data_IF_167689464651
#
_entry.id   IF_167689464651
#
_cell.length_a   1.000
_cell.length_b   1.000
_cell.length_c   1.000
_cell.angle_alpha   90.00
_cell.angle_beta   90.00
_cell.angle_gamma   90.00
#
_symmetry.space_group_name_H-M   'P 1'
#
loop_
_entity.id
_entity.type
_entity.pdbx_description
1 polymer ?
#
# COMPACT_ATOMS: atom_id res chain seq x y z
N UNK A 1 -14.45 30.73 17.39
CA UNK A 1 -13.66 29.81 18.98
C UNK A 1 -12.95 28.96 18.32
N UNK A 2 -11.79 28.74 18.90
CA UNK A 2 -10.83 28.01 18.61
C UNK A 2 -11.15 26.31 18.72
N UNK A 3 -11.12 25.87 18.14
CA UNK A 3 -11.68 24.03 17.81
C UNK A 3 -11.12 23.63 19.33
N UNK A 4 -10.10 23.71 20.31
CA UNK A 4 -9.17 23.36 21.34
C UNK A 4 -11.06 23.95 22.77
N UNK A 5 -11.36 25.09 22.17
CA UNK A 5 -12.17 25.50 23.57
C UNK A 5 -13.44 24.96 23.39
N UNK A 6 -13.96 24.31 22.53
CA UNK A 6 -15.53 23.89 22.05
C UNK A 6 -15.06 22.39 22.68
N UNK A 7 -14.07 21.77 22.40
CA UNK A 7 -14.05 20.01 22.82
C UNK A 7 -13.37 20.39 24.55
N UNK A 8 -12.90 21.24 25.34
CA UNK A 8 -12.62 21.57 26.65
C UNK A 8 -13.92 21.73 27.27
N UNK A 9 -14.42 22.85 26.71
CA UNK A 9 -15.65 23.42 27.36
C UNK A 9 -17.20 22.54 27.16
N UNK A 10 -17.19 21.26 26.56
CA UNK A 10 -18.40 20.62 26.41
C UNK A 10 -17.80 19.50 27.01
N UNK A 11 -17.46 18.59 28.05
CA UNK A 11 -17.83 17.38 28.46
C UNK A 11 -18.29 16.31 27.75
N UNK A 12 -19.53 16.27 26.63
CA UNK A 12 -20.29 15.64 26.56
C UNK A 12 -19.67 15.01 25.05
N UNK A 13 -19.20 16.39 24.40
CA UNK A 13 -18.46 16.20 23.02
C UNK A 13 -17.07 15.74 23.09
N UNK A 14 -16.22 15.82 24.53
CA UNK A 14 -15.39 15.16 24.64
C UNK A 14 -15.55 13.56 25.11
N UNK A 15 -16.33 13.15 25.93
CA UNK A 15 -16.89 11.65 26.02
C UNK A 15 -17.21 11.21 24.89
N UNK A 16 -18.06 11.70 24.01
CA UNK A 16 -18.44 11.17 22.71
C UNK A 16 -17.60 10.65 21.64
N UNK A 17 -16.35 12.11 21.84
CA UNK A 17 -15.01 11.80 20.81
C UNK A 17 -13.93 10.63 21.10
N UNK A 18 -13.99 10.53 23.06
CA UNK A 18 -13.32 9.33 23.65
C UNK A 18 -13.75 8.20 23.24
N UNK A 19 -15.23 7.93 23.43
CA UNK A 19 -15.78 6.69 23.04
C UNK A 19 -16.02 6.32 21.62
N UNK A 20 -15.61 7.55 20.75
CA UNK A 20 -15.59 7.27 18.99
C UNK A 20 -14.18 6.96 19.08
N UNK A 21 -13.35 7.40 19.52
CA UNK A 21 -11.90 6.57 19.07
C UNK A 21 -12.15 5.28 19.54
N UNK A 22 -12.52 4.66 21.31
CA UNK A 22 -12.56 3.60 21.39
C UNK A 22 -13.17 2.49 20.61
N UNK A 23 -13.81 2.90 20.36
CA UNK A 23 -15.29 1.76 19.36
C UNK A 23 -14.59 1.78 18.26
N UNK A 24 -13.85 3.05 17.52
CA UNK A 24 -13.00 2.84 16.13
C UNK A 24 -11.69 2.01 16.40
N UNK A 25 -11.31 2.10 17.52
CA UNK A 25 -10.36 0.90 17.89
C UNK A 25 -10.44 -0.64 18.09
N UNK A 26 -11.57 -0.36 18.91
CA UNK A 26 -12.37 -1.85 19.01
C UNK A 26 -13.26 -2.47 17.65
N UNK A 27 -13.19 -1.80 16.61
CA UNK A 27 -14.20 -2.12 15.72
C UNK A 27 -12.93 -2.37 14.52
N UNK A 28 -11.42 -1.88 14.52
CA UNK A 28 -10.55 -2.40 13.59
C UNK A 28 -9.98 -3.74 14.68
N UNK A 29 -9.43 -4.38 13.07
CA UNK A 29 -8.93 -5.15 13.95
C UNK A 29 -7.21 -5.06 14.49
N UNK A 30 -6.80 -5.51 15.39
CA UNK A 30 -5.84 -5.29 15.83
C UNK A 30 -4.34 -5.38 14.64
N UNK A 31 -4.76 -5.73 13.69
CA UNK A 31 -3.52 -5.64 12.62
C UNK A 31 -3.67 -4.47 11.65
N UNK A 32 -4.66 -4.03 11.84
CA UNK A 32 -4.56 -2.43 11.32
C UNK A 32 -4.16 -1.19 11.93
N UNK A 33 -4.28 -1.14 13.33
CA UNK A 33 -3.76 0.03 14.08
C UNK A 33 -1.74 -0.26 13.66
N UNK A 34 -1.08 -1.21 13.30
CA UNK A 34 -0.14 -1.52 12.85
C UNK A 34 0.27 -1.28 11.47
N UNK A 35 -0.46 -1.07 10.34
CA UNK A 35 -0.37 -0.49 8.80
C UNK A 35 -0.71 1.32 8.72
N UNK A 36 0.17 1.33 7.78
CA UNK A 36 0.60 2.45 7.71
C UNK A 36 -0.66 3.76 7.57
N UNK A 37 -1.60 3.45 6.83
CA UNK A 37 -2.95 3.66 6.57
C UNK A 37 -3.41 3.68 8.20
N UNK A 38 -3.71 3.25 8.93
CA UNK A 38 -4.15 2.83 10.56
C UNK A 38 -3.67 4.29 11.33
N UNK A 39 -2.04 4.46 10.80
CA UNK A 39 -0.90 5.22 12.02
C UNK A 39 -1.27 6.68 11.34
N UNK A 40 -1.90 6.81 10.13
CA UNK A 40 -2.19 8.48 9.32
C UNK A 40 -3.50 8.89 9.76
N UNK A 41 -4.57 8.38 9.87
CA UNK A 41 -5.61 8.54 10.57
C UNK A 41 -5.80 8.72 12.35
N UNK A 42 -4.87 7.88 12.80
CA UNK A 42 -4.81 7.76 14.08
C UNK A 42 -3.51 8.79 14.81
N UNK A 43 -2.71 9.52 13.83
CA UNK A 43 -1.80 11.01 14.19
C UNK A 43 -2.37 11.60 13.80
N UNK A 44 -3.61 11.50 13.29
CA UNK A 44 -4.17 12.67 12.75
C UNK A 44 -5.11 13.01 13.80
N UNK A 45 -6.31 12.04 14.27
CA UNK A 45 -6.71 12.11 15.84
C UNK A 45 -6.21 12.62 16.73
N UNK A 46 -4.95 11.81 17.09
CA UNK A 46 -4.61 12.02 17.74
C UNK A 46 -3.75 13.80 18.14
N UNK A 47 -3.80 14.24 17.04
CA UNK A 47 -2.90 15.17 16.97
C UNK A 47 -4.10 16.47 17.19
N UNK A 48 -5.23 16.11 16.92
CA UNK A 48 -6.57 16.39 16.95
C UNK A 48 -6.82 16.48 18.63
N UNK A 49 -6.64 15.19 19.14
CA UNK A 49 -7.27 15.02 20.64
C UNK A 49 -5.42 16.33 21.17
N UNK A 50 -4.53 16.07 20.87
CA UNK A 50 -3.44 16.78 21.63
C UNK A 50 -3.25 18.08 21.95
N UNK A 51 -3.77 18.63 20.27
CA UNK A 51 -4.22 19.96 20.01
C UNK A 51 -4.84 20.90 21.30
N UNK A 52 -5.79 19.94 21.26
CA UNK A 52 -7.19 20.22 21.97
C UNK A 52 -6.99 20.42 23.52
N UNK A 53 -6.12 19.00 24.07
CA UNK A 53 -5.88 18.72 25.03
C UNK A 53 -4.64 19.94 25.73
N UNK A 54 -3.41 20.43 24.98
CA UNK A 54 -2.82 21.49 25.21
C UNK A 54 -2.92 22.77 25.12
N UNK A 55 -4.23 23.79 24.59
CA UNK A 55 -4.72 24.50 24.79
C UNK A 55 -3.57 25.16 23.33
N UNK A 56 -3.48 23.77 22.29
CA UNK A 56 -2.42 24.84 21.05
C UNK A 56 -0.96 25.05 21.37
N UNK A 57 -0.02 24.77 22.40
CA UNK A 57 1.19 25.27 22.82
C UNK A 57 1.87 24.28 22.67
N UNK A 58 1.65 23.07 22.31
CA UNK A 58 2.25 21.84 21.84
C UNK A 58 2.66 21.71 20.52
N UNK A 59 1.68 22.50 19.81
CA UNK A 59 1.88 21.64 18.43
C UNK A 59 2.02 22.64 16.82
N UNK A 60 2.93 23.62 17.61
CA UNK A 60 3.33 24.54 16.61
C UNK A 60 3.76 24.35 15.63
N UNK A 61 4.73 23.80 16.10
CA UNK A 61 6.21 22.94 14.78
C UNK A 61 5.98 22.85 13.86
N UNK A 62 5.26 21.24 14.16
CA UNK A 62 4.69 20.28 13.14
C UNK A 62 3.49 20.64 12.08
N UNK A 63 2.98 21.82 12.19
CA UNK A 63 1.64 22.54 11.88
C UNK A 63 2.56 22.94 9.95
N UNK A 64 3.59 23.83 10.02
CA UNK A 64 4.50 24.22 9.39
C UNK A 64 4.36 23.04 7.52
N UNK A 65 4.60 21.97 7.72
CA UNK A 65 4.85 21.05 6.45
C UNK A 65 3.49 20.57 5.99
N UNK A 66 2.59 20.27 7.04
CA UNK A 66 1.04 20.11 6.58
C UNK A 66 0.23 21.37 5.75
N UNK A 67 0.48 21.79 5.45
CA UNK A 67 -0.10 22.69 5.30
C UNK A 67 -1.55 22.96 3.89
N UNK A 68 -1.10 22.22 3.30
CA UNK A 68 -2.58 21.35 2.24
C UNK A 68 -3.55 20.42 3.50
N UNK A 69 -3.03 20.04 4.12
CA UNK A 69 -4.20 19.82 4.73
C UNK A 69 -5.08 20.90 5.81
N UNK A 70 -4.91 22.25 5.64
CA UNK A 70 -5.50 23.00 6.66
C UNK A 70 -7.04 23.02 6.28
N UNK A 71 -7.34 22.99 4.35
CA UNK A 71 -8.60 22.79 4.22
C UNK A 71 -9.23 21.91 4.49
N UNK A 72 -9.02 20.70 4.30
CA UNK A 72 -9.40 19.59 5.24
C UNK A 72 -9.78 20.01 6.57
N UNK A 73 -9.23 20.65 7.40
CA UNK A 73 -9.61 20.89 8.77
C UNK A 73 -10.59 22.19 9.27
N UNK A 74 -10.64 22.70 8.01
CA UNK A 74 -11.64 24.02 8.35
C UNK A 74 -13.25 23.31 8.05
N UNK A 75 -13.10 22.08 7.07
CA UNK A 75 -14.35 21.08 6.91
C UNK A 75 -14.68 20.31 8.47
N UNK A 76 -13.81 19.77 8.50
CA UNK A 76 -13.99 18.92 10.32
C UNK A 76 -14.26 19.74 10.75
N UNK A 77 -13.63 21.06 11.19
CA UNK A 77 -14.33 22.17 11.99
C UNK A 77 -15.92 22.57 11.95
N UNK A 78 -16.04 23.03 10.41
CA UNK A 78 -17.27 22.94 10.81
C UNK A 78 -18.53 21.76 10.88
N UNK A 79 -18.39 21.33 10.80
CA UNK A 79 -18.72 19.52 10.96
C UNK A 79 -19.05 19.51 12.29
N UNK A 80 -18.15 19.76 13.19
CA UNK A 80 -17.82 19.56 14.93
C UNK A 80 -18.45 20.72 15.04
N UNK A 81 -18.80 21.72 14.94
CA UNK A 81 -19.08 23.32 15.49
C UNK A 81 -21.25 22.46 15.19
N UNK A 82 -21.06 22.00 14.07
CA UNK A 82 -22.55 22.05 13.87
C UNK A 82 -23.13 20.57 14.76
N UNK A 83 -22.12 19.29 14.35
CA UNK A 83 -22.60 18.29 15.55
C UNK A 83 -22.78 19.12 16.97
N UNK A 84 -21.95 20.03 17.79
CA UNK A 84 -22.08 21.03 18.85
C UNK A 84 -23.29 21.59 18.92
N UNK A 85 -23.52 22.34 17.64
CA UNK A 85 -24.94 23.10 17.93
C UNK A 85 -26.04 22.60 17.83
N UNK A 86 -26.07 21.24 17.01
CA UNK A 86 -27.14 19.79 16.83
C UNK A 86 -27.29 19.39 18.58
N UNK A 87 -26.47 19.03 19.00
CA UNK A 87 -26.21 18.35 20.44
C UNK A 87 -26.76 19.39 21.10
N UNK A 88 -26.59 20.77 21.35
CA UNK A 88 -26.99 21.82 22.30
C UNK A 88 -28.39 21.93 22.19
N UNK A 89 -29.27 21.96 20.80
CA UNK A 89 -30.17 22.11 20.25
C UNK A 89 -31.15 20.91 20.70
N UNK A 90 -30.62 19.52 20.68
CA UNK A 90 -31.43 18.34 21.24
C UNK A 90 -31.06 18.58 23.07
N UNK A 91 -30.18 18.63 23.57
CA UNK A 91 -30.45 18.90 25.32
C UNK A 91 -31.15 20.12 25.61
N UNK A 92 -31.05 21.38 24.92
CA UNK A 92 -32.14 22.32 24.99
C UNK A 92 -33.82 21.82 24.39
N UNK A 93 -34.25 21.14 23.78
CA UNK A 93 -35.28 20.15 23.44
C UNK A 93 -35.87 19.33 24.66
N UNK A 94 -34.74 18.68 25.04
CA UNK A 94 -34.79 17.75 26.49
C UNK A 94 -35.41 18.48 27.41
N UNK A 95 -34.71 19.50 27.44
CA UNK A 95 -34.98 20.27 29.22
C UNK A 95 -36.48 21.11 28.36
N UNK A 96 -37.00 21.26 27.45
CA UNK A 96 -38.40 22.06 27.72
C UNK A 96 -39.30 20.56 27.51
N UNK A 97 -38.72 19.34 27.13
CA UNK A 97 -39.86 17.91 27.76
C UNK A 97 -40.11 17.91 28.86
N UNK A 98 -38.75 18.43 29.89
CA UNK A 98 -38.88 17.91 31.61
C UNK A 98 -39.99 18.72 32.35
N UNK A 99 -41.25 18.75 32.07
CA UNK A 99 -42.56 19.15 33.00
C UNK A 99 -43.35 17.85 33.01
N UNK A 100 -42.74 16.90 33.75
CA UNK A 100 -43.09 15.68 34.67
C UNK A 100 -42.40 14.55 34.83
N UNK A 101 -42.07 14.22 35.59
CA UNK A 101 -42.05 12.45 36.23
C UNK A 101 -40.10 12.44 36.23
N UNK A 102 -39.29 12.50 37.72
CA UNK A 102 -38.38 12.07 38.25
C UNK A 102 -37.35 11.17 37.65
N UNK A 103 -35.85 11.79 38.13
CA UNK A 103 -34.64 11.78 37.72
C UNK A 103 -34.02 10.12 37.85
N UNK A 104 -33.99 9.91 36.48
CA UNK A 104 -32.97 8.94 35.89
C UNK A 104 -31.81 8.89 35.80
N UNK A 105 -30.75 8.07 36.49
CA UNK A 105 -29.47 8.33 36.52
C UNK A 105 -28.89 7.50 35.35
N UNK A 106 -28.01 8.05 34.67
CA UNK A 106 -27.53 7.11 33.55
C UNK A 106 -26.67 5.78 33.71
N UNK A 107 -26.43 5.59 35.40
CA UNK A 107 -25.93 4.44 35.38
C UNK A 107 -27.48 3.07 35.69
N UNK A 108 -28.50 3.78 35.60
CA UNK A 108 -29.85 2.70 35.78
C UNK A 108 -30.09 2.48 34.11
N UNK A 109 -29.66 2.47 33.04
CA UNK A 109 -29.41 1.88 32.09
C UNK A 109 -28.33 0.19 31.71
N UNK A 110 -29.31 -0.54 32.12
CA UNK A 110 -28.63 -1.94 31.83
C UNK A 110 -27.85 -2.25 30.90
N UNK A 111 -27.00 -2.49 30.33
CA UNK A 111 -26.27 -2.82 29.27
C UNK A 111 -26.41 -3.58 28.45
N UNK A 112 -27.86 -3.58 27.80
CA UNK A 112 -28.19 -4.73 26.75
C UNK A 112 -27.03 -5.47 25.70
N UNK A 113 -26.79 -6.64 25.71
CA UNK A 113 -25.93 -6.89 24.86
C UNK A 113 -26.73 -7.21 23.82
N UNK A 114 -26.12 -6.10 23.02
CA UNK A 114 -26.89 -6.53 21.27
C UNK A 114 -26.03 -7.09 20.70
N UNK A 115 -26.44 -8.65 21.11
CA UNK A 115 -26.46 -9.50 19.78
C UNK A 115 -26.95 -8.23 17.74
N UNK A 116 -25.66 -8.40 17.51
CA UNK A 116 -25.51 -7.19 16.06
C UNK A 116 -26.39 -8.31 15.27
N UNK A 117 -27.02 -7.98 14.65
CA UNK A 117 -27.84 -8.30 13.15
C UNK A 117 -27.22 -7.47 12.24
N UNK A 118 -26.00 -7.79 11.77
CA UNK A 118 -25.75 -6.92 10.45
C UNK A 118 -27.14 -6.06 9.97
N UNK A 119 -26.83 -4.76 10.07
CA UNK A 119 -27.73 -3.62 9.75
C UNK A 119 -27.31 -3.14 8.17
N UNK A 120 -28.26 -3.36 7.19
CA UNK A 120 -28.61 -3.05 6.15
C UNK A 120 -28.33 -1.22 5.72
N UNK A 121 -27.92 -0.85 5.33
CA UNK A 121 -27.35 0.73 5.04
C UNK A 121 -28.39 1.43 4.42
N UNK A 122 -29.93 1.68 4.13
CA UNK A 122 -30.64 2.63 3.35
C UNK A 122 -30.91 3.32 4.07
N UNK A 123 -30.84 4.64 3.87
CA UNK A 123 -31.22 6.13 4.01
C UNK A 123 -30.42 7.17 3.24
N UNK A 124 -29.83 6.95 2.21
CA UNK A 124 -29.52 8.36 1.32
C UNK A 124 -30.30 8.41 0.38
N UNK A 125 -31.55 8.95 0.69
CA UNK A 125 -32.92 9.38 -0.49
C UNK A 125 -31.90 9.70 -1.91
N UNK A 126 -32.01 9.54 -2.99
CA UNK A 126 -32.02 10.27 -4.33
C UNK A 126 -31.53 8.88 -5.12
N UNK A 127 -31.67 7.82 -4.76
CA UNK A 127 -31.74 6.83 -5.59
C UNK A 127 -31.39 6.69 -7.32
N UNK A 128 -30.38 7.09 -7.32
CA UNK A 128 -29.11 6.28 -8.50
C UNK A 128 -28.05 6.39 -7.88
N UNK A 129 -27.43 5.93 -6.79
CA UNK A 129 -26.10 5.35 -6.51
C UNK A 129 -25.79 4.06 -7.74
N UNK A 130 -25.46 4.70 -8.72
CA UNK A 130 -24.74 2.99 -9.60
C UNK A 130 -23.81 1.96 -8.77
N UNK A 131 -25.07 1.05 -8.39
CA UNK A 131 -24.27 0.33 -8.17
C UNK A 131 -23.10 -0.51 -8.60
N UNK A 132 -21.85 0.19 -8.58
CA UNK A 132 -20.58 -0.76 -9.32
C UNK A 132 -20.20 -1.92 -8.81
N UNK A 133 -21.19 -2.99 -9.00
CA UNK A 133 -20.55 -4.44 -8.54
C UNK A 133 -19.33 -4.25 -7.93
N UNK A 134 -18.90 -4.73 -6.94
CA UNK A 134 -17.68 -4.50 -5.95
C UNK A 134 -16.67 -6.08 -7.05
N UNK A 135 -15.63 -4.98 -7.72
CA UNK A 135 -15.43 -5.61 -8.48
C UNK A 135 -14.00 -6.97 -7.96
N UNK A 136 -14.01 -6.18 -6.70
CA UNK A 136 -13.10 -7.06 -5.83
C UNK A 136 -13.50 -8.70 -5.65
N UNK A 137 -12.06 -9.40 -6.01
CA UNK A 137 -12.18 -11.19 -5.78
C UNK A 137 -11.11 -11.37 -4.24
N UNK A 138 -11.40 -11.73 -3.55
CA UNK A 138 -10.65 -12.06 -2.44
C UNK A 138 -10.99 -13.71 -2.64
N UNK A 139 -10.15 -14.48 -2.35
CA UNK A 139 -10.17 -15.98 -2.53
C UNK A 139 -10.00 -16.22 -1.03
N UNK A 140 -10.92 -17.63 -0.59
CA UNK A 140 -11.79 -17.84 0.84
C UNK A 140 -10.18 -18.48 1.50
N UNK A 141 -9.28 -19.05 0.76
CA UNK A 141 -7.85 -19.69 1.14
C UNK A 141 -6.99 -20.36 0.01
N UNK A 142 -5.77 -20.59 -0.03
CA UNK A 142 -4.97 -20.67 -0.97
C UNK A 142 -5.30 -21.64 -2.01
N UNK A 143 -6.03 -22.71 -1.96
CA UNK A 143 -7.10 -23.75 -2.73
C UNK A 143 -7.62 -23.05 -3.68
N UNK A 144 -8.88 -21.98 -3.16
CA UNK A 144 -10.02 -21.03 -3.53
C UNK A 144 -8.67 -20.36 -4.74
N UNK A 145 -7.77 -20.14 -3.99
CA UNK A 145 -6.79 -18.92 -5.21
C UNK A 145 -6.30 -19.62 -6.64
N UNK A 146 -6.03 -20.92 -6.32
CA UNK A 146 -5.59 -21.71 -7.29
C UNK A 146 -7.00 -21.72 -8.42
N UNK A 147 -8.13 -22.15 -7.64
CA UNK A 147 -8.86 -22.46 -8.54
C UNK A 147 -9.78 -21.20 -9.19
N UNK A 148 -9.80 -20.07 -8.15
CA UNK A 148 -10.22 -18.74 -9.20
C UNK A 148 -8.93 -18.86 -10.63
N UNK A 149 -7.48 -18.81 -10.42
CA UNK A 149 -6.81 -18.83 -11.57
C UNK A 149 -6.95 -19.68 -12.07
N UNK A 150 -7.70 -20.74 -12.29
CA UNK A 150 -7.68 -22.01 -13.15
C UNK A 150 -8.83 -21.51 -14.15
N UNK A 151 -10.29 -21.15 -13.63
CA UNK A 151 -10.93 -20.66 -14.31
C UNK A 151 -10.74 -19.43 -14.78
N UNK A 152 -10.18 -18.63 -14.60
CA UNK A 152 -9.68 -17.40 -15.59
C UNK A 152 -8.98 -17.85 -16.68
N UNK A 153 -7.78 -18.95 -16.68
CA UNK A 153 -7.41 -18.89 -17.69
C UNK A 153 -8.54 -19.96 -18.64
N UNK A 154 -9.75 -20.44 -18.43
CA UNK A 154 -10.54 -21.03 -18.99
C UNK A 154 -11.18 -19.90 -19.77
N UNK A 155 -11.27 -18.86 -18.82
CA UNK A 155 -12.10 -17.66 -19.72
C UNK A 155 -11.48 -16.99 -20.84
N UNK A 156 -10.35 -17.04 -20.77
CA UNK A 156 -8.81 -15.88 -21.29
C UNK A 156 -9.36 -16.95 -22.36
N UNK A 157 -8.61 -18.28 -22.69
CA UNK A 157 -8.53 -18.73 -23.53
C UNK A 157 -10.01 -19.01 -24.67
N UNK A 158 -11.07 -19.01 -24.13
CA UNK A 158 -12.44 -18.79 -24.64
C UNK A 158 -12.77 -17.09 -25.07
N UNK A 159 -12.33 -16.31 -24.49
CA UNK A 159 -13.07 -15.26 -24.89
C UNK A 159 -11.87 -14.08 -25.28
N UNK A 160 -10.31 -14.37 -24.85
CA UNK A 160 -9.37 -13.41 -25.22
C UNK A 160 -9.58 -12.35 -23.69
N UNK A 161 -8.20 -12.28 -23.08
CA UNK A 161 -7.61 -11.54 -22.30
C UNK A 161 -8.34 -9.83 -22.21
N UNK A 162 -9.05 -9.44 -21.43
CA UNK A 162 -9.74 -8.19 -21.00
C UNK A 162 -9.28 -7.80 -19.58
N UNK A 163 -8.56 -6.48 -19.35
CA UNK A 163 -8.18 -5.74 -18.19
C UNK A 163 -9.47 -5.87 -17.11
N UNK A 164 -9.59 -6.22 -16.22
CA UNK A 164 -10.63 -6.12 -14.77
C UNK A 164 -11.13 -4.34 -14.56
N UNK A 165 -9.78 -3.57 -14.11
CA UNK A 165 -9.68 -2.11 -13.87
C UNK A 165 -9.34 -1.41 -14.92
N UNK A 166 -10.12 -0.32 -15.19
CA UNK A 166 -9.75 1.08 -15.97
C UNK A 166 -8.42 1.77 -15.13
N UNK A 167 -7.62 2.59 -16.00
CA UNK A 167 -7.33 3.04 -15.55
C UNK A 167 -7.38 4.32 -14.21
N UNK A 168 -8.60 5.00 -14.32
CA UNK A 168 -9.35 5.71 -13.46
C UNK A 168 -9.64 4.79 -12.40
N UNK A 169 -9.73 3.90 -12.34
CA UNK A 169 -9.88 3.16 -11.02
C UNK A 169 -8.84 2.49 -10.71
N UNK A 170 -7.70 1.88 -11.18
CA UNK A 170 -6.02 1.80 -10.41
C UNK A 170 -5.75 3.09 -10.10
N UNK A 171 -5.54 4.69 -10.49
CA UNK A 171 -5.48 5.08 -10.05
C UNK A 171 -6.36 5.71 -8.62
N UNK A 172 -7.17 5.50 -8.64
CA UNK A 172 -8.47 5.64 -7.07
C UNK A 172 -7.91 4.57 -6.07
N UNK A 173 -7.61 3.36 -6.38
CA UNK A 173 -7.20 2.48 -5.79
C UNK A 173 -5.82 2.72 -5.59
N UNK A 174 -4.68 3.05 -6.38
CA UNK A 174 -3.45 3.72 -6.28
C UNK A 174 -3.31 4.52 -4.49
N UNK A 175 -4.78 5.87 -5.05
CA UNK A 175 -4.51 7.09 -4.14
C UNK A 175 -5.30 6.99 -2.79
N UNK A 176 -5.96 5.61 -2.76
CA UNK A 176 -7.54 6.09 -1.74
C UNK A 176 -7.30 4.21 -1.32
N UNK A 177 -6.80 3.31 -1.91
CA UNK A 177 -6.83 1.81 -1.70
C UNK A 177 -5.63 1.35 -0.38
N UNK A 178 -6.02 0.37 0.42
CA UNK A 178 -4.77 -0.19 1.07
C UNK A 178 -4.57 -1.80 0.06
N UNK A 179 -4.03 -1.67 -0.89
CA UNK A 179 -3.36 -2.62 -0.83
C UNK A 179 -2.39 -3.36 -0.71
N UNK A 180 -1.54 -2.50 0.46
CA UNK A 180 -0.21 -3.61 1.26
C UNK A 180 -0.86 -4.35 2.24
N UNK A 181 -2.71 -3.99 2.87
CA UNK A 181 -3.10 -4.85 3.93
C UNK A 181 -3.62 -5.74 3.27
N UNK A 182 -3.80 -6.22 1.93
CA UNK A 182 -4.64 -7.30 1.24
C UNK A 182 -3.97 -8.74 1.72
N UNK A 183 -5.18 -9.42 2.60
CA UNK A 183 -4.57 -10.39 2.55
C UNK A 183 -3.50 -11.55 1.66
N UNK A 184 -4.41 -11.65 0.44
CA UNK A 184 -3.81 -12.53 -0.47
C UNK A 184 -3.04 -11.34 -1.52
N UNK A 185 -1.22 -11.45 -1.37
CA UNK A 185 -0.75 -11.30 -1.88
C UNK A 185 0.25 -12.05 -3.33
N UNK A 186 0.47 -11.39 -4.36
CA UNK A 186 1.12 -12.27 -5.04
C UNK A 186 2.10 -11.73 -6.04
N UNK A 187 3.65 -12.60 -5.99
CA UNK A 187 4.72 -12.33 -6.38
C UNK A 187 5.06 -13.10 -7.78
N UNK A 188 5.17 -13.13 -8.88
CA UNK A 188 5.91 -13.42 -10.16
C UNK A 188 7.02 -13.38 -10.16
N UNK A 189 7.75 -14.50 -10.12
CA UNK A 189 9.22 -14.24 -10.66
C UNK A 189 9.72 -15.97 -11.53
N UNK A 190 11.02 -15.64 -11.73
CA UNK A 190 11.40 -17.11 -12.30
C UNK A 190 11.47 -18.49 -11.31
N UNK A 191 11.51 -18.92 -12.24
CA UNK A 191 11.53 -20.69 -11.05
C UNK A 191 12.60 -20.96 -10.60
N UNK A 192 13.42 -20.43 -11.42
CA UNK A 192 14.82 -20.38 -10.58
C UNK A 192 15.23 -19.66 -9.11
N UNK A 193 14.17 -19.28 -9.11
CA UNK A 193 14.36 -18.56 -7.69
C UNK A 193 13.50 -19.35 -6.68
N UNK A 194 13.07 -20.13 -6.92
CA UNK A 194 11.99 -21.14 -5.84
C UNK A 194 13.50 -22.09 -4.92
N UNK A 195 14.44 -21.94 -5.68
CA UNK A 195 15.67 -22.81 -4.62
C UNK A 195 16.94 -21.42 -4.73
N UNK A 196 17.60 -21.62 -3.51
CA UNK A 196 18.62 -20.78 -3.00
C UNK A 196 19.93 -21.10 -4.06
N UNK A 197 20.81 -20.31 -5.01
CA UNK A 197 21.81 -20.32 -5.78
C UNK A 197 22.58 -21.45 -5.18
N UNK A 198 22.88 -21.54 -3.57
CA UNK A 198 24.08 -22.23 -3.10
C UNK A 198 23.63 -23.33 -2.92
N UNK A 199 22.01 -23.60 -2.79
CA UNK A 199 21.28 -25.16 -2.44
C UNK A 199 20.49 -25.27 -3.64
N UNK A 200 20.85 -25.09 -5.07
CA UNK A 200 19.83 -25.37 -6.10
C UNK A 200 18.76 -26.43 -6.14
N UNK A 201 19.91 -27.78 -5.05
CA UNK A 201 19.03 -29.19 -5.32
C UNK A 201 18.18 -29.30 -3.72
N UNK A 202 17.78 -28.43 -3.06
CA UNK A 202 17.15 -28.34 -2.02
C UNK A 202 15.34 -27.43 -2.05
N UNK A 203 14.75 -28.74 -2.46
CA UNK A 203 13.33 -27.50 -2.61
C UNK A 203 13.06 -26.25 -1.96
N UNK A 204 12.44 -25.42 -2.14
CA UNK A 204 11.83 -24.03 -1.65
C UNK A 204 13.17 -23.93 -0.51
N UNK A 205 14.61 -24.07 -1.30
CA UNK A 205 15.34 -23.10 -0.24
C UNK A 205 15.96 -21.87 -0.54
N UNK A 206 15.12 -21.06 -1.87
CA UNK A 206 14.86 -19.39 -2.32
C UNK A 206 14.00 -19.26 -1.23
N UNK A 207 13.89 -17.78 -1.32
CA UNK A 207 13.54 -16.91 -0.38
C UNK A 207 12.16 -15.60 -1.08
N UNK A 208 11.46 -15.07 -1.04
CA UNK A 208 10.55 -14.32 -1.51
C UNK A 208 11.19 -13.15 -2.51
N UNK A 209 12.11 -13.01 -2.27
CA UNK A 209 13.06 -11.75 -2.83
C UNK A 209 14.46 -11.82 -2.23
N UNK A 210 15.13 -11.17 -2.93
CA UNK A 210 16.29 -10.54 -2.53
C UNK A 210 16.68 -10.48 -0.99
N UNK A 211 17.49 -10.50 -0.56
CA UNK A 211 18.13 -10.24 0.70
C UNK A 211 18.55 -9.31 1.61
N UNK A 212 17.85 -8.39 2.23
CA UNK A 212 18.10 -6.54 2.51
C UNK A 212 18.37 -7.11 3.86
N UNK A 213 19.91 -5.98 4.61
CA UNK A 213 19.58 -5.51 6.07
C UNK A 213 19.11 -4.39 6.02
N UNK A 214 18.22 -3.86 6.43
CA UNK A 214 17.44 -2.59 7.14
C UNK A 214 18.30 -2.52 8.48
N UNK A 215 17.77 -0.93 9.13
CA UNK A 215 17.97 -1.05 10.70
C UNK A 215 16.62 -1.85 11.22
N UNK A 216 15.33 -2.64 10.89
CA UNK A 216 14.73 -3.54 11.45
C UNK A 216 14.95 -4.28 11.34
N UNK A 217 15.79 -5.11 10.90
CA UNK A 217 16.10 -6.81 10.57
C UNK A 217 16.67 -6.94 8.98
N UNK A 218 16.83 -7.87 9.17
CA UNK A 218 17.34 -8.72 7.70
C UNK A 218 16.19 -9.54 7.43
N UNK A 219 15.91 -9.71 5.72
CA UNK A 219 14.44 -10.66 5.47
C UNK A 219 14.83 -10.17 4.18
N UNK A 220 13.71 -11.15 3.12
CA UNK A 220 13.95 -10.58 1.76
C UNK A 220 13.23 -9.30 1.44
N UNK A 221 13.57 -8.76 0.62
CA UNK A 221 12.48 -7.08 0.06
C UNK A 221 11.96 -7.56 -1.54
N UNK A 222 11.24 -7.56 -1.91
CA UNK A 222 10.41 -7.94 -3.19
C UNK A 222 9.15 -7.21 -3.41
N UNK A 223 8.90 -6.95 -4.83
CA UNK A 223 7.74 -6.67 -5.09
C UNK A 223 6.55 -7.24 -5.12
N UNK A 224 5.32 -6.83 -4.98
CA UNK A 224 4.17 -7.62 -5.16
C UNK A 224 3.23 -7.19 -5.83
N UNK A 225 2.05 -7.71 -5.82
CA UNK A 225 0.66 -6.91 -5.87
C UNK A 225 -0.47 -7.66 -5.39
N UNK A 226 -1.16 -7.26 -5.58
CA UNK A 226 -2.95 -7.99 -4.49
C UNK A 226 -3.22 -9.03 -5.70
N UNK A 227 -3.74 -10.30 -5.04
CA UNK A 227 -4.24 -11.56 -5.77
C UNK A 227 -5.37 -10.81 -6.61
N UNK A 228 -5.95 -9.81 -5.93
CA UNK A 228 -7.37 -9.75 -6.80
C UNK A 228 -7.04 -8.56 -8.37
N UNK A 229 -5.74 -8.07 -8.63
CA UNK A 229 -5.72 -7.11 -9.29
C UNK A 229 -4.68 -8.28 -10.37
N UNK A 230 -4.55 -9.17 -9.98
CA UNK A 230 -3.48 -9.74 -11.19
C UNK A 230 -4.38 -11.24 -11.43
N UNK A 231 -5.13 -11.53 -11.06
CA UNK A 231 -6.28 -12.84 -11.15
C UNK A 231 -6.73 -12.80 -12.17
N UNK A 232 -7.01 -11.68 -13.09
CA UNK A 232 -7.54 -11.78 -14.31
C UNK A 232 -6.67 -11.96 -15.24
N UNK A 233 -4.88 -11.80 -15.43
CA UNK A 233 -4.19 -12.48 -15.66
C UNK A 233 -4.00 -13.57 -15.60
N UNK A 234 -4.85 -14.35 -15.03
CA UNK A 234 -4.23 -16.08 -14.91
C UNK A 234 -3.01 -16.20 -14.62
N UNK A 235 -2.50 -16.68 -15.11
CA UNK A 235 -1.48 -17.97 -14.73
C UNK A 235 -0.60 -17.55 -15.88
N UNK A 236 -1.15 -17.17 -17.10
CA UNK A 236 -0.07 -16.63 -18.21
C UNK A 236 0.91 -15.83 -18.16
N UNK A 237 2.52 -16.28 -17.99
CA UNK A 237 3.90 -15.83 -17.82
C UNK A 237 3.73 -14.32 -18.89
N UNK A 238 3.48 -14.66 -19.94
CA UNK A 238 3.65 -13.15 -21.17
C UNK A 238 2.36 -12.62 -20.67
N UNK A 239 1.08 -12.33 -20.01
CA UNK A 239 0.48 -11.58 -19.73
C UNK A 239 0.50 -11.27 -18.01
N UNK A 240 0.90 -11.63 -17.61
CA UNK A 240 1.17 -11.49 -16.07
C UNK A 240 2.98 -10.29 -16.11
N UNK A 241 3.89 -10.84 -17.21
CA UNK A 241 4.71 -10.01 -17.14
C UNK A 241 4.43 -8.66 -17.90
N UNK A 242 3.75 -8.62 -18.99
CA UNK A 242 3.29 -7.37 -19.62
C UNK A 242 2.40 -6.36 -18.49
N UNK A 243 1.64 -7.22 -17.97
CA UNK A 243 0.81 -6.65 -16.47
C UNK A 243 1.56 -5.94 -15.53
N UNK A 244 2.75 -6.47 -14.67
CA UNK A 244 3.51 -5.37 -14.87
C UNK A 244 4.68 -4.78 -14.58
N UNK A 245 4.54 -4.76 -16.11
CA UNK A 245 5.93 -3.93 -16.57
C UNK A 245 7.17 -4.36 -16.71
N UNK A 246 7.11 -5.50 -16.84
CA UNK A 246 8.18 -6.25 -16.77
C UNK A 246 8.13 -6.78 -18.63
N UNK A 247 9.42 -6.90 -18.69
CA UNK A 247 9.77 -8.04 -20.09
C UNK A 247 9.36 -8.89 -20.08
N UNK A 248 8.92 -10.09 -21.04
CA UNK A 248 8.46 -11.56 -21.38
C UNK A 248 9.34 -12.29 -21.95
N UNK A 249 10.42 -12.74 -21.00
CA UNK A 249 11.86 -13.74 -21.54
C UNK A 249 10.77 -15.18 -22.22
N UNK A 250 10.67 -15.68 -22.89
CA UNK A 250 9.80 -17.03 -23.45
C UNK A 250 10.81 -18.12 -23.66
N UNK A 251 11.97 -17.93 -23.23
CA UNK A 251 12.84 -18.88 -23.02
C UNK A 251 13.18 -19.21 -21.10
N UNK A 252 12.87 -18.44 -20.65
CA UNK A 252 13.07 -18.67 -19.17
C UNK A 252 11.26 -19.29 -18.37
N UNK A 253 11.84 -19.89 -17.55
CA UNK A 253 10.11 -20.58 -16.54
C UNK A 253 10.17 -19.57 -15.96
N UNK A 254 8.92 -19.53 -15.35
CA UNK A 254 8.08 -18.72 -14.50
C UNK A 254 7.24 -19.29 -13.62
N UNK A 255 7.58 -18.94 -12.32
CA UNK A 255 6.36 -19.14 -11.29
C UNK A 255 5.41 -17.77 -10.40
N UNK A 256 4.20 -18.32 -10.04
CA UNK A 256 3.63 -17.14 -9.63
C UNK A 256 3.43 -18.12 -7.90
N UNK A 257 3.79 -16.98 -6.90
CA UNK A 257 3.76 -17.72 -5.62
C UNK A 257 2.33 -16.71 -4.69
N UNK A 258 1.23 -17.23 -4.37
CA UNK A 258 0.60 -16.96 -3.40
C UNK A 258 0.53 -16.90 -2.10
N UNK A 259 0.54 -15.40 -1.67
CA UNK A 259 0.64 -15.51 -0.10
C UNK A 259 -0.70 -14.68 0.56
N UNK A 260 -1.09 -15.68 1.68
CA UNK A 260 -1.65 -15.48 2.72
C UNK A 260 -0.92 -14.57 4.12
N UNK A 261 -0.84 -13.04 4.02
CA UNK A 261 -0.03 -12.00 4.41
C UNK A 261 -0.46 -12.28 6.02
N UNK A 262 -1.52 -12.72 6.69
CA UNK A 262 -1.91 -13.12 7.42
C UNK A 262 -0.79 -14.14 8.20
N UNK A 263 -0.68 -15.02 7.41
CA UNK A 263 -0.28 -16.23 7.79
C UNK A 263 1.20 -15.89 7.50
N UNK A 264 1.56 -15.20 6.96
CA UNK A 264 3.37 -14.67 6.74
C UNK A 264 3.94 -13.71 7.55
N UNK A 265 2.87 -13.30 7.91
CA UNK A 265 3.25 -11.85 8.89
C UNK A 265 3.95 -12.17 10.05
N UNK A 266 3.58 -13.46 10.67
CA UNK A 266 4.14 -13.65 11.95
C UNK A 266 5.59 -14.36 12.10
N UNK A 267 5.66 -14.89 10.62
CA UNK A 267 6.99 -15.58 10.35
C UNK A 267 8.23 -14.22 9.94
N UNK A 268 7.43 -13.88 8.94
CA UNK A 268 8.32 -12.93 8.48
C UNK A 268 8.53 -11.30 8.89
N UNK A 269 7.87 -11.16 9.28
CA UNK A 269 8.02 -9.57 10.50
C UNK A 269 7.53 -8.37 9.21
N UNK A 270 7.10 -9.69 7.84
CA UNK A 270 6.68 -8.11 6.46
C UNK A 270 5.79 -6.83 7.02
N UNK A 271 6.22 -6.15 6.19
CA UNK A 271 5.74 -4.76 6.06
C UNK A 271 5.73 -4.49 4.28
N UNK A 272 4.39 -4.10 3.92
CA UNK A 272 4.26 -3.72 2.57
C UNK A 272 3.30 -2.33 2.49
N UNK A 273 4.34 -1.72 1.48
CA UNK A 273 3.91 -0.22 1.39
C UNK A 273 3.24 -0.62 -0.02
N UNK A 274 2.52 0.39 -0.55
CA UNK A 274 2.23 1.12 -2.15
C UNK A 274 3.42 1.96 -2.50
N UNK A 275 3.71 1.72 -4.14
CA UNK A 275 4.95 1.61 -4.04
C UNK A 275 5.23 3.54 -4.96
N UNK A 276 4.80 4.59 -4.27
CA UNK A 276 4.66 5.48 -4.47
C UNK A 276 5.67 5.80 -4.26
N UNK A 277 6.08 6.92 -4.30
CA UNK A 277 7.58 7.76 -4.69
C UNK A 277 7.62 8.33 -2.87
N UNK A 278 6.22 8.90 -2.22
CA UNK A 278 6.72 8.97 -0.96
C UNK A 278 6.57 7.45 0.20
N UNK A 279 6.07 6.88 -0.18
CA UNK A 279 6.18 5.51 0.22
C UNK A 279 7.72 4.65 0.41
N UNK A 280 8.20 4.60 -0.80
CA UNK A 280 9.38 4.14 -0.79
C UNK A 280 10.59 5.00 -0.38
N UNK A 281 10.48 6.55 -0.37
CA UNK A 281 11.08 7.21 -0.08
C UNK A 281 11.22 7.07 1.53
N UNK A 282 10.16 7.05 2.32
CA UNK A 282 10.14 7.10 3.58
C UNK A 282 10.38 5.28 3.97
N UNK A 283 10.38 4.49 3.43
CA UNK A 283 10.78 2.93 3.74
C UNK A 283 12.60 3.29 3.42
N UNK A 284 13.20 3.99 2.10
CA UNK A 284 14.41 3.89 1.75
C UNK A 284 15.44 4.71 3.36
N UNK A 285 14.39 5.64 3.57
CA UNK A 285 14.86 6.69 4.87
C UNK A 285 15.32 6.13 6.18
N UNK A 286 13.76 5.39 6.71
CA UNK A 286 14.13 4.37 7.60
C UNK A 286 14.87 3.22 7.95
N UNK A 287 14.83 2.48 7.04
CA UNK A 287 15.59 0.83 6.85
C UNK A 287 17.21 1.40 6.20
N UNK A 288 16.79 2.11 5.68
CA UNK A 288 18.24 2.24 5.10
C UNK A 288 19.37 4.18 4.95
N UNK A 289 19.59 4.79 6.08
CA UNK A 289 19.49 6.14 6.41
C UNK A 289 20.81 6.91 6.06
N UNK A 290 21.61 5.48 6.01
CA UNK A 290 22.82 5.74 5.62
C UNK A 290 23.34 5.69 3.85
N UNK A 291 21.99 4.80 3.70
CA UNK A 291 23.10 4.47 1.92
C UNK A 291 21.85 6.18 1.35
N UNK A 292 20.88 5.92 1.36
CA UNK A 292 19.69 6.99 1.40
C UNK A 292 18.83 7.98 2.21
N UNK A 293 19.76 9.17 2.96
CA UNK A 293 19.13 9.95 3.80
C UNK A 293 17.96 10.51 2.83
N UNK A 294 16.72 11.19 3.78
CA UNK A 294 16.18 12.20 3.32
C UNK A 294 16.19 13.26 2.24
N UNK A 295 17.56 13.51 2.64
CA UNK A 295 18.17 14.99 1.22
C UNK A 295 18.10 14.35 -0.04
N UNK A 296 18.30 13.13 -0.14
CA UNK A 296 18.29 12.53 -1.19
C UNK A 296 17.33 12.24 -2.12
N UNK A 297 16.05 11.62 -0.97
CA UNK A 297 15.41 11.12 -1.91
C UNK A 297 14.43 11.92 -2.24
N UNK A 298 14.46 13.32 -1.21
CA UNK A 298 13.40 14.75 -1.49
C UNK A 298 13.71 14.80 -3.08
N UNK A 299 15.26 14.65 -3.57
CA UNK A 299 16.09 15.05 -4.75
C UNK A 299 15.30 14.39 -6.11
N UNK A 300 15.48 12.86 -5.74
CA UNK A 300 15.69 11.67 -6.44
C UNK A 300 14.09 11.08 -6.71
N UNK A 301 13.52 11.48 -5.54
CA UNK A 301 12.05 10.31 -5.79
C UNK A 301 11.11 11.02 -6.38
N UNK A 302 11.11 11.82 -7.11
CA UNK A 302 10.46 12.89 -8.25
C UNK A 302 9.82 12.36 -9.59
N UNK A 303 8.36 12.64 -10.50
CA UNK A 303 8.24 12.80 -11.43
C UNK A 303 9.49 13.01 -12.94
N UNK A 304 9.99 14.05 -12.20
CA UNK A 304 10.82 14.78 -13.06
C UNK A 304 12.32 14.08 -12.86
N UNK A 305 12.91 13.66 -11.93
CA UNK A 305 13.92 13.14 -11.82
C UNK A 305 14.51 11.82 -12.59
N UNK A 306 13.03 11.12 -11.89
CA UNK A 306 12.68 9.85 -12.68
C UNK A 306 12.50 9.42 -14.06
N UNK A 307 11.69 10.79 -14.99
CA UNK A 307 11.82 10.50 -16.43
C UNK A 307 13.34 11.01 -16.63
N UNK A 308 14.05 11.77 -16.34
CA UNK A 308 15.48 11.92 -16.89
C UNK A 308 15.87 10.68 -16.34
N UNK A 309 16.25 10.20 -15.12
CA UNK A 309 17.04 9.07 -15.00
C UNK A 309 16.46 7.60 -15.95
N UNK A 310 15.32 7.51 -16.21
CA UNK A 310 15.17 7.12 -17.19
C UNK A 310 15.32 6.91 -18.74
N UNK A 311 15.28 7.75 -19.05
CA UNK A 311 16.04 8.53 -19.69
C UNK A 311 17.57 8.38 -20.23
N UNK A 312 18.00 8.67 -18.97
CA UNK A 312 19.58 8.41 -19.12
C UNK A 312 20.08 7.26 -19.52
N UNK A 313 19.32 6.20 -18.05
CA UNK A 313 19.42 4.63 -17.93
C UNK A 313 19.15 3.87 -19.55
N UNK A 314 18.54 4.26 -20.14
CA UNK A 314 18.30 3.88 -21.35
C UNK A 314 19.02 4.37 -22.55
N UNK A 315 19.44 5.33 -22.72
CA UNK A 315 20.41 5.75 -23.25
C UNK A 315 21.78 4.95 -22.90
N UNK A 316 21.79 4.59 -21.91
CA UNK A 316 23.22 3.79 -21.41
C UNK A 316 23.04 2.52 -21.58
N UNK A 317 21.53 1.97 -22.06
CA UNK A 317 21.68 0.17 -21.96
C UNK A 317 21.64 0.22 -23.98
N UNK A 318 21.23 1.47 -24.74
CA UNK A 318 21.14 1.69 -26.15
C UNK A 318 22.73 1.60 -26.64
N UNK A 319 23.92 2.17 -25.61
CA UNK A 319 25.27 2.44 -26.01
C UNK A 319 25.70 1.01 -25.58
N UNK A 320 25.34 0.23 -24.96
CA UNK A 320 25.76 -1.13 -24.54
C UNK A 320 26.64 -0.42 -23.64
N UNK A 321 26.37 0.16 -22.74
CA UNK A 321 27.09 0.10 -21.02
C UNK A 321 27.35 -0.66 -20.18
N UNK A 322 25.96 -1.57 -20.27
CA UNK A 322 26.07 -2.76 -19.40
C UNK A 322 26.32 -4.21 -20.25
N UNK A 323 27.27 -4.08 -21.16
CA UNK A 323 27.60 -5.06 -21.78
C UNK A 323 28.66 -5.98 -21.03
N UNK A 324 29.00 -5.64 -20.35
CA UNK A 324 30.22 -6.24 -19.21
C UNK A 324 29.96 -6.52 -17.47
N UNK A 325 29.23 -5.68 -17.24
CA UNK A 325 28.40 -5.48 -15.75
C UNK A 325 27.44 -4.39 -15.66
N UNK A 326 26.52 -5.06 -15.17
CA UNK A 326 25.34 -4.06 -14.88
C UNK A 326 25.77 -3.41 -13.46
N UNK A 327 26.77 -2.36 -13.46
CA UNK A 327 26.89 -1.89 -12.38
C UNK A 327 26.99 -0.04 -12.59
N UNK A 328 26.96 0.62 -11.03
CA UNK A 328 26.98 2.07 -10.73
C UNK A 328 28.12 2.71 -11.33
N UNK A 329 29.16 2.08 -11.88
CA UNK A 329 30.05 2.73 -12.20
C UNK A 329 30.37 2.81 -13.73
N UNK A 330 30.16 1.43 -14.40
CA UNK A 330 29.27 1.48 -15.80
C UNK A 330 28.23 2.81 -16.37
N UNK A 331 27.19 2.54 -15.04
CA UNK A 331 26.23 4.08 -15.61
C UNK A 331 27.33 5.25 -15.10
N UNK A 332 27.89 5.38 -14.45
CA UNK A 332 28.89 6.50 -14.27
C UNK A 332 29.57 7.40 -15.62
N UNK A 333 30.45 5.54 -16.02
CA UNK A 333 31.01 5.60 -17.25
C UNK A 333 30.28 6.66 -18.38
N UNK A 334 29.32 6.23 -18.51
CA UNK A 334 28.14 6.51 -19.54
C UNK A 334 28.17 8.20 -18.98
N UNK A 335 27.35 8.15 -18.02
CA UNK A 335 26.82 9.78 -17.96
C UNK A 335 28.10 10.87 -18.35
N UNK A 336 29.27 10.14 -17.83
CA UNK A 336 30.46 11.08 -18.28
C UNK A 336 30.59 11.09 -19.27
N UNK A 337 30.25 10.97 -20.32
CA UNK A 337 29.94 11.43 -21.88
C UNK A 337 28.82 12.24 -21.87
N UNK A 338 28.31 12.12 -21.37
CA UNK A 338 27.03 13.73 -21.41
C UNK A 338 27.54 15.12 -21.06
N UNK A 339 26.54 16.12 -21.27
CA UNK A 339 26.76 17.44 -20.90
C UNK A 339 26.62 17.36 -19.34
N UNK A 340 25.91 16.48 -18.33
CA UNK A 340 25.64 17.14 -17.49
C UNK A 340 25.88 17.52 -16.57
N UNK A 341 25.95 18.26 -15.23
CA UNK A 341 26.45 18.37 -14.14
C UNK A 341 27.48 18.01 -13.32
N UNK A 342 28.25 17.65 -13.07
CA UNK A 342 29.18 17.10 -12.02
C UNK A 342 28.05 16.31 -10.65
N UNK A 343 27.69 17.43 -10.20
CA UNK A 343 26.76 17.50 -9.33
C UNK A 343 25.52 16.39 -9.52
N UNK A 344 24.92 16.24 -10.50
CA UNK A 344 23.45 15.63 -11.12
C UNK A 344 23.98 14.20 -11.50
N UNK A 345 25.41 13.79 -12.81
CA UNK A 345 25.98 12.78 -12.69
C UNK A 345 26.05 11.59 -11.27
N UNK A 346 26.48 12.84 -9.94
CA UNK A 346 26.52 11.74 -8.54
C UNK A 346 25.38 11.23 -7.95
N UNK A 347 24.02 12.49 -8.11
CA UNK A 347 23.12 12.27 -7.75
C UNK A 347 22.51 10.92 -9.06
N UNK A 348 22.63 10.48 -10.17
CA UNK A 348 22.04 9.89 -11.26
C UNK A 348 22.68 8.83 -10.77
N UNK A 349 23.46 8.61 -10.24
CA UNK A 349 24.87 7.31 -9.61
C UNK A 349 24.49 6.96 -8.35
N UNK A 350 23.96 7.63 -7.74
CA UNK A 350 23.25 7.84 -6.38
C UNK A 350 21.94 7.16 -6.48
N UNK A 351 20.87 7.01 -7.61
CA UNK A 351 19.79 6.71 -7.96
C UNK A 351 19.94 5.48 -8.57
N UNK A 352 20.74 5.10 -9.27
CA UNK A 352 21.02 3.81 -9.81
C UNK A 352 21.32 2.78 -8.35
N UNK A 353 22.08 3.51 -7.80
CA UNK A 353 22.43 2.47 -6.26
C UNK A 353 21.12 2.10 -5.73
N UNK A 354 20.15 3.10 -5.40
CA UNK A 354 18.87 2.85 -4.94
C UNK A 354 18.75 2.03 -5.91
N UNK A 355 18.24 2.03 -7.00
CA UNK A 355 17.85 1.11 -7.89
C UNK A 355 18.19 -0.56 -7.69
N UNK A 356 19.70 -0.55 -7.82
CA UNK A 356 19.94 -2.21 -7.36
C UNK A 356 19.55 -2.49 -5.95
N UNK A 357 19.30 -1.69 -4.82
CA UNK A 357 19.11 -2.01 -3.80
C UNK A 357 18.04 -2.18 -3.25
N UNK A 358 16.92 -1.04 -4.29
CA UNK A 358 15.28 -1.05 -3.56
C UNK A 358 14.80 -2.02 -4.53
N UNK A 359 15.30 -1.75 -6.06
CA UNK A 359 14.60 -2.32 -7.22
C UNK A 359 13.68 -1.37 -7.81
N UNK A 360 13.40 -0.01 -7.37
CA UNK A 360 12.58 0.94 -8.19
C UNK A 360 13.63 1.36 -9.23
N UNK A 361 13.07 1.12 -10.53
CA UNK A 361 14.14 0.61 -11.71
C UNK A 361 13.72 1.90 -12.43
N UNK A 362 14.13 2.04 -13.92
CA UNK A 362 14.31 3.06 -14.95
C UNK A 362 12.45 3.12 -15.03
N UNK A 363 11.36 2.44 -15.15
CA UNK A 363 10.56 1.92 -15.75
C UNK A 363 9.30 2.44 -14.74
N UNK A 364 9.92 2.65 -13.27
CA UNK A 364 9.14 2.93 -12.06
C UNK A 364 8.50 4.13 -12.21
N UNK A 365 7.29 4.73 -12.08
CA UNK A 365 6.66 5.56 -12.11
C UNK A 365 6.25 6.23 -10.58
N UNK A 366 6.74 6.00 -9.95
CA UNK A 366 6.03 6.42 -8.42
C UNK A 366 5.16 6.71 -7.74
N UNK A 367 4.07 6.19 -8.78
CA UNK A 367 2.27 6.87 -8.42
C UNK A 367 1.66 5.82 -7.98
N UNK A 368 2.52 4.99 -7.73
CA UNK A 368 2.12 3.52 -7.21
C UNK A 368 1.52 2.04 -8.19
N UNK A 369 1.74 2.76 -9.46
CA UNK A 369 0.82 1.72 -9.96
C UNK A 369 2.29 1.42 -11.27
N UNK A 370 2.62 -0.13 -11.90
CA UNK A 370 3.29 -0.51 -12.83
C UNK A 370 2.66 0.26 -14.41
N UNK A 371 3.43 0.06 -15.17
CA UNK A 371 3.15 0.53 -16.56
C UNK A 371 2.74 -0.56 -16.78
N UNK A 372 1.47 -0.71 -18.01
CA UNK A 372 1.64 -1.66 -18.77
C UNK A 372 1.99 -1.83 -20.41
N UNK A 373 2.84 -2.88 -20.30
CA UNK A 373 3.61 -3.37 -21.39
C UNK A 373 2.99 -3.79 -22.47
N UNK A 374 1.33 -4.32 -22.39
CA UNK A 374 0.78 -5.09 -23.45
C UNK A 374 0.45 -4.58 -24.59
N UNK A 375 0.82 -4.51 -25.97
CA UNK A 375 0.64 -3.97 -26.70
C UNK A 375 -1.00 -4.10 -27.15
N UNK A 376 -1.62 -4.87 -26.94
CA UNK A 376 -2.81 -5.30 -27.44
C UNK A 376 -3.58 -4.51 -26.66
N UNK A 377 -3.57 -4.19 -25.38
CA UNK A 377 -4.65 -3.18 -24.61
C UNK A 377 -4.42 -1.49 -24.60
N UNK A 378 -5.57 -1.41 -24.50
CA UNK A 378 -5.71 0.37 -24.88
C UNK A 378 -5.93 0.74 -23.52
N UNK A 379 -4.67 0.59 -22.46
CA UNK A 379 -4.73 0.95 -20.75
C UNK A 379 -2.90 1.12 -20.86
N UNK A 380 -2.61 2.49 -19.81
CA UNK A 380 -1.46 2.81 -19.47
C UNK A 380 -0.92 1.93 -18.40
N UNK A 381 -1.93 2.27 -17.32
CA UNK A 381 -1.02 0.89 -15.95
C UNK A 381 -2.06 -0.55 -15.78
N UNK A 382 -1.20 -1.58 -14.88
CA UNK A 382 -1.07 -2.54 -14.97
C UNK A 382 -2.08 -3.11 -13.49
N UNK A 383 -1.27 -2.98 -12.47
CA UNK A 383 -1.45 -2.67 -11.28
C UNK A 383 -1.41 -2.01 -10.24
N UNK A 384 -2.01 -1.63 -9.57
CA UNK A 384 -1.32 -1.24 -7.84
C UNK A 384 -0.07 -1.92 -7.19
N UNK A 385 1.35 -1.93 -7.11
CA UNK A 385 2.67 -2.16 -7.13
C UNK A 385 2.91 -2.04 -5.47
N UNK A 386 3.21 -2.94 -4.68
CA UNK A 386 3.57 -2.94 -3.20
C UNK A 386 5.11 -3.15 -3.35
N UNK A 387 5.79 -2.52 -2.49
CA UNK A 387 7.14 -2.77 -2.10
C UNK A 387 7.03 -3.10 -0.58
N UNK A 388 7.66 -4.82 -0.29
CA UNK A 388 7.52 -5.82 0.60
C UNK A 388 8.65 -5.95 0.97
N UNK A 389 9.24 -5.84 2.56
CA UNK A 389 10.54 -6.10 3.27
C UNK A 389 10.13 -6.64 4.81
N UNK A 390 10.12 -7.88 4.27
CA UNK A 390 10.27 -9.01 5.90
C UNK A 390 11.59 -8.55 6.87
N UNK A 391 11.16 -8.58 7.87
CA UNK A 391 12.36 -8.42 9.17
C UNK A 391 12.80 -9.73 9.75
N UNK A 392 12.96 -10.65 9.07
CA UNK A 392 13.28 -12.10 9.56
C UNK A 392 13.72 -12.65 8.40
N UNK A 393 15.01 -13.90 8.37
CA UNK A 393 15.25 -14.12 7.31
C UNK A 393 14.35 -15.70 7.17
N UNK A 394 13.07 -15.47 6.25
CA UNK A 394 12.75 -17.22 5.80
C UNK A 394 12.99 -17.59 4.68
N UNK A 395 12.85 -18.59 4.19
CA UNK A 395 12.85 -19.35 3.26
C UNK A 395 11.63 -19.72 2.31
N UNK A 396 11.20 -19.88 1.28
CA UNK A 396 9.88 -20.28 0.76
C UNK A 396 9.29 -21.79 1.40
N UNK A 397 10.33 -22.78 1.65
CA UNK A 397 10.15 -24.39 2.45
C UNK A 397 8.91 -23.84 4.25
N UNK A 398 9.62 -22.88 4.93
CA UNK A 398 9.11 -22.56 5.63
C UNK A 398 8.20 -21.88 5.73
N UNK A 399 7.80 -21.15 4.62
CA UNK A 399 6.22 -20.23 4.22
C UNK A 399 5.47 -21.86 4.01
N UNK A 400 5.78 -22.32 3.12
CA UNK A 400 4.76 -23.73 2.82
C UNK A 400 4.76 -24.46 3.45
N UNK A 401 5.41 -24.99 4.96
CA UNK A 401 5.35 -25.51 5.78
C UNK A 401 4.46 -25.27 6.66
N UNK A 402 3.44 -23.80 7.14
CA UNK A 402 2.98 -22.59 7.47
C UNK A 402 1.50 -22.62 6.71
N UNK A 403 1.65 -23.25 5.33
CA UNK A 403 0.37 -22.90 4.98
C UNK A 403 0.25 -21.04 4.71
N UNK A 404 1.53 -20.52 4.26
CA UNK A 404 1.54 -19.18 4.37
C UNK A 404 1.24 -18.73 2.71
N UNK A 405 1.77 -19.55 2.03
CA UNK A 405 2.29 -19.69 0.63
C UNK A 405 1.41 -20.53 0.36
N UNK A 406 1.18 -20.42 -1.66
CA UNK A 406 1.16 -21.79 -2.32
C UNK A 406 1.70 -21.23 -3.87
N UNK A 407 2.50 -22.53 -4.51
CA UNK A 407 2.96 -21.70 -5.43
C UNK A 407 2.34 -22.36 -6.88
N UNK A 408 2.64 -21.82 -7.80
CA UNK A 408 2.27 -22.80 -9.33
C UNK A 408 3.59 -22.26 -10.30
N UNK A 409 4.34 -23.80 -10.02
CA UNK A 409 5.63 -23.61 -11.11
C UNK A 409 5.26 -23.83 -12.68
N UNK A 410 6.00 -23.75 -13.14
CA UNK A 410 5.75 -23.63 -14.66
C UNK A 410 4.78 -23.49 -15.27
N UNK A 411 4.61 -21.81 -15.14
CA UNK A 411 3.80 -20.90 -15.81
C UNK A 411 4.14 -21.50 -17.28
N UNK A 412 2.68 -21.40 -18.28
CA UNK A 412 2.97 -21.23 -19.63
C UNK A 412 1.69 -20.30 -20.67
N UNK A 413 2.09 -19.68 -21.64
CA UNK A 413 1.32 -18.60 -22.47
C UNK A 413 -0.07 -19.84 -22.47
N UNK A 414 -1.10 -19.17 -22.46
CA UNK A 414 -2.10 -19.52 -23.36
C UNK A 414 -1.95 -20.14 -24.77
#
# INVERSE_FOLDING_TARGET
MAMANLVIEDPGLRDMLYQFVKDYAEAQHAIEITNVAGTAAFELILTIIMAAVTGGVGAVAAIGSKAHLIKKFQKVGDLLSDFAKATRKLKLQAKKRKTKGNNAKFSDMEADQVQTKKTDAHGAEDGKVSKKANKKVEPKNLTDAKSILAARREEIAANGYTPKYSDAELQDIAKNGDIGSDRYQVRFMETNYLNHRDTPDVPLSGSMGRSMTGKSGTGAKYWSTSFDQLEDADSDPRLISQKLGLTYDPDANYSLVIVDSQAAAPLTGVKSVSATFENVSEFANTELPKKFPKEFTDKVMTPEFQAEYSKQYKAAQEAGAFADEWSANEFENHLNTTDMSASDKKLMKKRFKMHETIGNNDDYLGNGLTKNNNPTVNQEYGVVETLNFERNEVNLSQLDQKNAITILPGLSPI
#
